data_IF_694270602128
#
_entry.id   IF_694270602128
#
_cell.length_a   1.000
_cell.length_b   1.000
_cell.length_c   1.000
_cell.angle_alpha   90.00
_cell.angle_beta   90.00
_cell.angle_gamma   90.00
#
_symmetry.space_group_name_H-M   'P 1'
#
loop_
_entity.id
_entity.type
_entity.pdbx_description
1 polymer ?
#
# COMPACT_ATOMS: atom_id res chain seq x y z
N UNK A 1 2.95 -8.77 18.65
CA UNK A 1 3.65 -7.39 17.93
C UNK A 1 3.23 -6.29 17.17
N UNK A 2 3.25 -5.66 17.16
CA UNK A 2 2.42 -4.59 16.15
C UNK A 2 2.50 -5.05 15.22
N UNK A 3 1.01 -4.33 13.95
CA UNK A 3 1.24 -4.21 13.02
C UNK A 3 2.03 -3.45 12.19
N UNK A 4 2.62 -3.63 10.72
CA UNK A 4 2.88 -2.57 10.53
C UNK A 4 2.86 -2.35 9.24
N UNK A 5 2.78 -1.73 8.49
CA UNK A 5 2.28 -0.93 7.24
C UNK A 5 3.14 0.13 6.62
N UNK A 6 3.04 -0.05 4.90
CA UNK A 6 4.06 1.04 4.51
C UNK A 6 2.93 1.95 3.42
N UNK A 7 3.29 3.48 3.60
CA UNK A 7 2.88 4.45 2.58
C UNK A 7 4.07 4.82 1.81
N UNK A 8 3.81 4.57 0.30
CA UNK A 8 4.67 4.90 -0.46
C UNK A 8 4.28 5.93 -1.75
N UNK A 9 4.41 7.52 -1.58
CA UNK A 9 3.94 8.25 -1.80
C UNK A 9 4.63 9.66 -2.27
N UNK A 10 4.52 10.61 -2.97
CA UNK A 10 5.79 11.62 -3.14
C UNK A 10 4.94 12.97 -2.40
N UNK A 11 3.88 12.56 -1.75
CA UNK A 11 3.22 14.01 -1.41
C UNK A 11 3.29 13.97 0.50
N UNK A 12 4.05 15.09 0.93
CA UNK A 12 4.55 14.69 2.39
C UNK A 12 3.33 15.24 3.25
N UNK A 13 2.67 16.24 2.41
CA UNK A 13 1.05 16.15 3.27
C UNK A 13 0.11 15.60 3.36
N UNK A 14 0.02 14.12 2.49
CA UNK A 14 -0.44 13.01 2.45
C UNK A 14 -0.16 12.27 3.40
N UNK A 15 1.07 11.81 3.52
CA UNK A 15 2.30 11.35 4.77
C UNK A 15 1.79 11.79 6.39
N UNK A 16 1.23 13.27 6.03
CA UNK A 16 0.99 13.85 7.55
C UNK A 16 -0.79 13.16 7.98
N UNK A 17 -1.35 13.12 7.17
CA UNK A 17 -2.85 12.68 6.99
C UNK A 17 -3.05 10.96 7.30
N UNK A 18 -1.91 10.40 6.82
CA UNK A 18 -2.17 8.88 7.09
C UNK A 18 -1.61 8.83 8.31
N UNK A 19 -0.38 9.40 8.80
CA UNK A 19 0.11 9.96 10.01
C UNK A 19 -1.52 10.03 11.67
N UNK A 20 -2.04 10.33 11.40
CA UNK A 20 -3.69 11.30 11.85
C UNK A 20 -4.08 10.05 11.90
N UNK A 21 -4.61 9.34 10.60
CA UNK A 21 -5.33 8.34 10.38
C UNK A 21 -4.99 7.03 11.36
N UNK A 22 -3.22 6.46 11.52
CA UNK A 22 -2.80 5.68 12.25
C UNK A 22 -2.64 5.68 13.43
N UNK A 23 -2.80 6.83 13.96
CA UNK A 23 -2.69 6.89 15.10
C UNK A 23 -4.15 6.86 15.92
N UNK A 24 -5.03 6.47 15.38
CA UNK A 24 -6.13 6.44 16.20
C UNK A 24 -6.92 5.38 16.22
N UNK A 25 -7.97 4.49 17.19
CA UNK A 25 -8.54 3.63 16.92
C UNK A 25 -7.79 2.58 17.26
N UNK A 26 -8.24 1.36 16.87
CA UNK A 26 -7.37 0.03 16.62
C UNK A 26 -6.07 0.12 16.10
N UNK A 27 -5.85 1.17 15.08
CA UNK A 27 -4.84 1.43 14.31
C UNK A 27 -3.25 2.00 15.33
N UNK A 28 -3.79 2.44 16.28
CA UNK A 28 -2.72 3.23 16.90
C UNK A 28 -1.69 2.59 17.80
N UNK A 29 -0.32 2.47 17.84
CA UNK A 29 0.45 1.68 18.26
C UNK A 29 1.32 0.57 16.97
N UNK A 30 0.52 0.80 15.53
CA UNK A 30 0.88 0.10 14.33
C UNK A 30 2.24 0.87 14.12
N UNK A 31 3.26 0.19 13.27
CA UNK A 31 4.16 1.16 12.74
C UNK A 31 3.94 1.27 11.74
N UNK A 32 4.55 2.37 11.17
CA UNK A 32 4.26 2.91 9.91
C UNK A 32 5.41 3.32 8.85
N UNK A 33 5.57 3.03 8.02
CA UNK A 33 6.76 3.29 7.33
C UNK A 33 6.48 4.01 5.83
N UNK A 34 7.46 5.30 5.49
CA UNK A 34 6.86 5.85 4.98
C UNK A 34 7.87 6.36 3.81
N UNK A 35 7.65 6.21 2.11
CA UNK A 35 8.25 6.70 1.00
C UNK A 35 7.97 7.65 0.00
N UNK A 36 9.19 8.58 -0.26
CA UNK A 36 8.62 9.65 -1.16
C UNK A 36 8.99 9.03 -2.53
N UNK A 37 9.41 8.14 -2.64
CA UNK A 37 9.39 7.93 -4.34
C UNK A 37 8.67 6.04 -4.32
N UNK A 38 8.98 5.70 -5.32
CA UNK A 38 8.68 4.07 -5.52
C UNK A 38 10.03 3.49 -5.37
N UNK A 39 11.18 3.80 -5.60
CA UNK A 39 12.32 3.05 -5.58
C UNK A 39 13.19 2.97 -4.05
N UNK A 40 12.79 4.13 -3.02
CA UNK A 40 12.75 3.86 -1.88
C UNK A 40 11.81 2.87 -1.36
N UNK A 41 10.17 3.25 -1.77
CA UNK A 41 9.04 1.98 -1.35
C UNK A 41 9.79 0.74 -1.55
N UNK A 42 10.14 0.27 -2.74
CA UNK A 42 10.83 -0.63 -3.26
C UNK A 42 11.73 -1.30 -2.23
N UNK A 43 12.93 -0.36 -1.76
CA UNK A 43 13.60 -0.99 -0.84
C UNK A 43 12.84 -1.39 0.68
N UNK A 44 12.24 -0.75 0.82
CA UNK A 44 11.53 -0.81 2.33
C UNK A 44 10.35 -1.98 2.17
N UNK A 45 9.33 -2.46 1.29
CA UNK A 45 8.43 -3.48 0.59
C UNK A 45 10.09 -4.66 1.23
N UNK A 46 11.22 -4.58 0.51
CA UNK A 46 12.17 -5.71 0.45
C UNK A 46 12.55 -6.06 1.81
N UNK A 47 12.85 -5.07 2.77
CA UNK A 47 13.11 -5.30 3.76
C UNK A 47 12.01 -5.69 5.23
N UNK A 48 11.05 -5.35 4.93
CA UNK A 48 9.98 -5.70 5.95
C UNK A 48 8.99 -6.78 5.41
N UNK A 49 9.21 -8.38 5.76
CA UNK A 49 8.13 -9.13 4.67
C UNK A 49 7.22 -9.44 5.81
N UNK A 50 6.72 -8.68 6.86
CA UNK A 50 5.53 -8.59 7.65
C UNK A 50 4.59 -7.54 7.65
N UNK A 51 4.86 -7.00 6.50
CA UNK A 51 3.54 -5.81 6.31
C UNK A 51 2.41 -6.47 6.39
N UNK A 52 1.59 -5.73 6.65
CA UNK A 52 -0.04 -6.03 6.37
C UNK A 52 -0.76 -5.47 5.42
N UNK A 53 -0.21 -4.29 4.82
CA UNK A 53 -0.78 -3.64 4.10
C UNK A 53 0.18 -2.64 3.09
N UNK A 54 0.46 -2.46 2.12
CA UNK A 54 1.33 -1.61 1.30
C UNK A 54 0.47 -0.52 0.92
N UNK A 55 -0.15 0.89 0.61
CA UNK A 55 -0.63 2.05 -0.12
C UNK A 55 0.35 2.60 -0.88
N UNK A 56 -0.23 2.24 -1.93
CA UNK A 56 0.75 3.32 -3.04
C UNK A 56 0.36 3.74 -4.21
N UNK A 57 0.84 5.43 -4.14
CA UNK A 57 0.19 5.54 -5.32
C UNK A 57 1.13 5.85 -6.65
N UNK A 58 0.17 5.98 -7.57
CA UNK A 58 0.26 5.75 -8.97
C UNK A 58 1.92 6.60 -9.57
N UNK A 59 1.35 7.63 -9.86
CA UNK A 59 2.20 8.87 -10.02
C UNK A 59 3.51 9.28 -8.91
N UNK A 60 4.75 8.91 -9.08
CA UNK A 60 6.01 9.46 -8.20
C UNK A 60 7.17 9.05 -9.67
N UNK A 61 8.07 10.38 -9.00
CA UNK A 61 9.08 10.30 -9.71
C UNK A 61 10.34 8.90 -9.13
N UNK A 62 11.45 8.72 -9.86
CA UNK A 62 12.34 7.82 -10.00
C UNK A 62 11.36 6.46 -10.30
N UNK A 63 10.38 5.63 -10.12
CA UNK A 63 9.17 5.06 -9.75
C UNK A 63 8.28 4.81 -9.75
N UNK A 64 7.38 4.81 -10.81
CA UNK A 64 5.47 5.04 -10.91
C UNK A 64 5.40 3.61 -10.04
N UNK A 65 3.74 3.58 -9.62
CA UNK A 65 3.27 3.17 -8.88
C UNK A 65 3.04 1.18 -9.85
N UNK A 66 3.31 1.57 -11.19
CA UNK A 66 2.69 0.22 -12.21
C UNK A 66 4.53 -0.34 -11.76
N UNK A 67 5.42 0.72 -12.20
CA UNK A 67 6.69 0.29 -12.44
C UNK A 67 6.84 -0.69 -10.79
N UNK A 68 6.47 -0.76 -9.71
CA UNK A 68 7.05 -0.94 -8.41
C UNK A 68 6.40 -2.10 -8.54
N UNK A 69 5.30 -2.37 -8.87
CA UNK A 69 4.52 -3.21 -9.25
C UNK A 69 4.56 -4.53 -10.17
N UNK A 70 5.18 -3.81 -11.60
CA UNK A 70 5.70 -5.02 -12.01
C UNK A 70 7.07 -5.89 -11.90
N UNK A 71 8.00 -4.70 -11.24
CA UNK A 71 9.24 -5.41 -10.37
C UNK A 71 9.27 -6.45 -9.62
N UNK A 72 8.02 -6.07 -8.65
CA UNK A 72 7.51 -6.89 -7.58
C UNK A 72 7.18 -8.52 -8.12
N UNK A 73 6.34 -8.23 -8.93
CA UNK A 73 5.68 -9.35 -9.29
C UNK A 73 6.85 -10.24 -10.23
N UNK A 74 7.28 -9.65 -11.22
CA UNK A 74 8.57 -9.91 -11.73
C UNK A 74 9.66 -11.00 -10.82
N UNK A 75 10.36 -10.08 -9.66
CA UNK A 75 10.82 -10.90 -8.86
C UNK A 75 10.28 -11.58 -7.81
N UNK A 76 9.02 -11.91 -7.89
CA UNK A 76 8.25 -12.15 -6.73
C UNK A 76 8.41 -12.14 -5.33
N UNK A 77 8.54 -10.90 -5.44
CA UNK A 77 9.17 -9.95 -3.67
C UNK A 77 7.29 -10.11 -3.20
N UNK A 78 7.84 -11.13 -1.91
CA UNK A 78 6.63 -10.88 -0.63
C UNK A 78 5.04 -10.90 -1.37
N UNK A 79 4.81 -12.50 -2.43
CA UNK A 79 3.40 -11.74 -3.04
C UNK A 79 2.71 -11.94 -2.46
N UNK A 80 2.59 -12.30 -1.38
CA UNK A 80 1.55 -12.68 -0.52
C UNK A 80 0.78 -11.25 0.35
N UNK A 81 1.74 -10.21 0.29
CA UNK A 81 1.93 -8.84 0.82
C UNK A 81 0.31 -8.46 0.33
N UNK A 82 -0.72 -7.30 0.52
CA UNK A 82 -1.04 -6.51 -0.29
C UNK A 82 -0.94 -5.48 -0.42
N UNK A 83 -0.95 -4.74 -2.25
CA UNK A 83 -0.46 -3.77 -2.00
C UNK A 83 -1.88 -3.03 -3.01
N UNK A 84 -1.88 -2.16 -2.23
CA UNK A 84 -3.84 -1.66 -3.09
C UNK A 84 -2.62 -0.06 -3.06
N UNK A 85 -3.52 0.49 -4.55
CA UNK A 85 -3.27 1.74 -5.51
C UNK A 85 -3.69 2.66 -5.05
N UNK A 86 -3.29 3.74 -4.81
CA UNK A 86 -4.05 5.03 -3.85
C UNK A 86 -3.87 6.37 -4.98
N UNK A 87 -4.41 6.46 -5.74
CA UNK A 87 -4.66 7.88 -6.35
C UNK A 87 -5.72 8.43 -6.80
N UNK A 88 -4.97 9.87 -7.57
CA UNK A 88 -6.19 10.37 -8.42
C UNK A 88 -6.81 10.14 -9.29
N UNK A 89 -5.67 9.33 -10.54
CA UNK A 89 -5.37 8.17 -12.01
C UNK A 89 -6.81 7.70 -11.67
N UNK A 90 -7.79 7.49 -11.95
CA UNK A 90 -9.04 6.83 -11.80
C UNK A 90 -9.37 6.24 -13.79
N UNK A 91 -9.16 6.16 -14.41
CA UNK A 91 -9.47 5.47 -15.09
C UNK A 91 -9.67 3.92 -15.30
N UNK A 92 -10.91 3.35 -15.88
CA UNK A 92 -10.97 1.54 -16.10
C UNK A 92 -9.26 1.32 -16.63
N UNK A 93 -8.90 1.88 -17.05
CA UNK A 93 -7.30 1.44 -17.98
C UNK A 93 -6.54 1.14 -17.59
N UNK A 94 -6.29 2.50 -16.30
CA UNK A 94 -5.32 2.25 -15.10
C UNK A 94 -5.38 1.58 -14.00
N UNK A 95 -6.49 1.23 -14.19
CA UNK A 95 -7.16 -0.15 -12.96
C UNK A 95 -6.61 -1.12 -13.71
N UNK A 96 -6.96 -1.64 -14.63
CA UNK A 96 -7.29 -3.00 -15.31
C UNK A 96 -5.18 -3.21 -15.24
N UNK A 97 -4.39 -1.90 -15.29
CA UNK A 97 -3.36 -2.11 -15.42
C UNK A 97 -2.85 -2.72 -14.40
N UNK A 98 -2.99 -2.20 -13.49
CA UNK A 98 -2.96 -2.28 -12.14
C UNK A 98 -2.61 -3.78 -11.34
N UNK A 99 -4.04 -4.21 -11.71
CA UNK A 99 -4.59 -5.49 -11.60
C UNK A 99 -3.45 -6.83 -12.26
N UNK A 100 -3.44 -6.36 -13.37
CA UNK A 100 -2.65 -7.21 -14.09
C UNK A 100 -1.23 -7.36 -13.88
N UNK A 101 -0.58 -6.42 -13.05
CA UNK A 101 0.47 -6.51 -12.25
C UNK A 101 0.58 -6.32 -11.04
N UNK A 102 -0.90 -7.14 -10.30
CA UNK A 102 -1.10 -7.67 -9.36
C UNK A 102 -1.29 -6.64 -7.89
N UNK A 103 -2.12 -5.63 -8.61
CA UNK A 103 -2.56 -4.66 -6.97
C UNK A 103 -3.78 -5.23 -6.85
N UNK A 104 -3.71 -5.57 -5.32
CA UNK A 104 -4.86 -6.26 -4.66
C UNK A 104 -6.00 -5.74 -4.73
N UNK A 105 -5.97 -3.87 -4.61
CA UNK A 105 -7.18 -3.14 -4.70
C UNK A 105 -6.61 -1.92 -4.95
N UNK A 106 -7.80 -0.79 -5.49
CA UNK A 106 -7.32 0.67 -5.78
C UNK A 106 -8.07 1.61 -5.12
N UNK A 107 -8.10 2.50 -4.59
CA UNK A 107 -8.72 3.59 -3.79
C UNK A 107 -8.35 5.04 -4.64
N UNK A 108 -9.34 5.61 -4.95
CA UNK A 108 -9.64 6.59 -5.83
C UNK A 108 -9.35 8.25 -4.68
N UNK A 109 -8.37 9.03 -4.72
CA UNK A 109 -7.73 10.29 -3.71
C UNK A 109 -9.05 11.53 -4.64
N UNK A 110 -9.41 11.99 -3.59
CA UNK A 110 -9.80 12.34 -2.12
C UNK A 110 -10.33 11.04 -1.60
N UNK A 111 -9.53 10.16 -0.60
CA UNK A 111 -10.25 9.24 0.89
C UNK A 111 -10.88 10.02 2.03
N UNK A 112 -11.51 8.91 2.10
CA UNK A 112 -12.14 9.97 3.74
C UNK A 112 -11.10 8.44 4.61
N UNK A 113 -10.85 9.00 5.86
CA UNK A 113 -10.34 7.96 6.61
C UNK A 113 -10.86 6.59 6.86
N UNK A 114 -12.11 6.27 6.79
CA UNK A 114 -13.06 4.93 6.91
C UNK A 114 -12.43 4.37 5.63
N UNK A 115 -12.47 4.81 4.20
CA UNK A 115 -11.78 4.19 3.31
C UNK A 115 -10.41 3.73 3.38
N UNK A 116 -9.71 3.84 4.28
CA UNK A 116 -8.34 3.42 4.89
C UNK A 116 -8.53 2.37 5.42
N UNK A 117 -9.37 2.47 6.48
CA UNK A 117 -9.45 1.68 7.45
C UNK A 117 -10.55 0.38 7.15
N UNK A 118 -11.39 0.06 6.19
CA UNK A 118 -11.65 -0.77 5.60
C UNK A 118 -10.94 -1.53 4.88
N UNK A 119 -9.61 -0.84 3.97
CA UNK A 119 -8.63 -1.56 3.23
C UNK A 119 -7.80 -2.31 4.46
N UNK A 120 -7.46 -1.54 5.34
CA UNK A 120 -6.38 -2.47 6.32
C UNK A 120 -7.22 -3.62 7.08
N UNK A 121 -8.86 -3.57 6.96
CA UNK A 121 -9.58 -4.22 7.83
C UNK A 121 -9.55 -6.07 6.85
N UNK A 122 -10.32 -5.43 4.99
CA UNK A 122 -9.31 -6.47 4.72
C UNK A 122 -8.62 -7.15 4.18
N UNK A 123 -7.31 -6.13 4.76
CA UNK A 123 -5.71 -6.86 4.33
C UNK A 123 -5.40 -7.71 5.96
N UNK A 124 -6.33 -7.25 6.99
CA UNK A 124 -5.94 -8.23 8.29
C UNK A 124 -6.37 -9.90 7.91
N UNK A 125 -8.33 -9.75 6.92
CA UNK A 125 -8.91 -11.27 6.78
C UNK A 125 -7.84 -11.90 6.26
N UNK A 126 -7.56 -11.27 5.07
CA UNK A 126 -6.96 -11.85 4.01
C UNK A 126 -5.41 -12.19 4.90
N UNK A 127 -4.52 -11.72 5.73
CA UNK A 127 -3.96 -12.06 6.02
C UNK A 127 -3.98 -13.29 7.52
N UNK A 128 -4.83 -13.20 8.03
CA UNK A 128 -5.38 -14.23 9.00
C UNK A 128 -5.76 -15.45 7.90
N UNK A 129 -6.23 -15.67 6.70
CA UNK A 129 -6.71 -16.65 6.10
C UNK A 129 -5.38 -17.18 5.53
N UNK A 130 -4.17 -16.65 5.34
CA UNK A 130 -2.91 -17.02 4.55
C UNK A 130 -2.26 -17.91 5.85
N UNK A 131 -2.53 -17.54 7.46
CA UNK A 131 -1.96 -18.28 8.01
C UNK A 131 -2.98 -19.11 8.68
N UNK A 132 -4.27 -19.30 8.00
CA UNK A 132 -5.01 -20.65 8.79
C UNK A 132 -4.83 -21.62 7.59
N UNK A 133 -3.73 -21.14 6.58
CA UNK A 133 -4.12 -22.57 5.22
C UNK A 133 -2.60 -22.94 5.52
#
# INVERSE_FOLDING_TARGET
MPESFLVIDDSKLLHQMYRLIFAQGDLAGSTVHYALNGREGYGMLAANPDLTLVLLDLNMPEMNGLELLARRQQERLHPNIPIALVTTESSEEDEARGREVGAWDYLRKPFQPSDIQQLVRRAREQRRNRGAA
#
